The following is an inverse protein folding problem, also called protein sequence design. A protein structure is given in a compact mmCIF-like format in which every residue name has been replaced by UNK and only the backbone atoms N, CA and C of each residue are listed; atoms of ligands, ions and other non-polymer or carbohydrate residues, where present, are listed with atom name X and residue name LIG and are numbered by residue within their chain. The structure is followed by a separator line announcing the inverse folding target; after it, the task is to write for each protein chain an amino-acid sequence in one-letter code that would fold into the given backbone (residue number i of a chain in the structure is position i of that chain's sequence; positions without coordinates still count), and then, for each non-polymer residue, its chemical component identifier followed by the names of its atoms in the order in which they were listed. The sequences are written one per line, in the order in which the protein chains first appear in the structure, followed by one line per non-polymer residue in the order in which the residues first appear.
data_IF_803180354980
#
_entry.id   IF_803180354980
#
_cell.length_a   1.000
_cell.length_b   1.000
_cell.length_c   1.000
_cell.angle_alpha   90.00
_cell.angle_beta   90.00
_cell.angle_gamma   90.00
#
_symmetry.space_group_name_H-M   'P 1'
#
loop_
_entity.id
_entity.type
_entity.pdbx_description
1 polymer ?
#
# COMPACT_ATOMS: atom_id res chain seq x y z
N UNK A 1 -41.48 75.76 -23.88
CA UNK A 1 -41.85 75.27 -22.29
C UNK A 1 -41.32 74.50 -22.14
N UNK A 2 -40.80 74.26 -20.90
CA UNK A 2 -40.13 73.65 -19.93
C UNK A 2 -38.79 72.56 -20.72
N UNK A 3 -37.32 72.90 -20.25
CA UNK A 3 -36.34 72.54 -18.99
C UNK A 3 -36.21 70.74 -19.12
N UNK A 4 -35.34 70.62 -19.15
CA UNK A 4 -34.09 69.93 -18.00
C UNK A 4 -33.19 69.01 -18.73
N UNK A 5 -32.39 69.55 -18.50
CA UNK A 5 -31.04 68.52 -17.54
C UNK A 5 -30.46 67.31 -18.36
N UNK A 6 -29.59 66.76 -18.59
CA UNK A 6 -28.16 66.97 -18.13
C UNK A 6 -27.22 66.05 -19.02
N UNK A 7 -25.50 66.07 -19.26
CA UNK A 7 -24.46 65.52 -19.02
C UNK A 7 -23.87 64.94 -20.19
N UNK A 8 -22.51 65.23 -20.92
CA UNK A 8 -21.67 64.63 -21.35
C UNK A 8 -21.09 63.35 -20.72
N UNK A 9 -20.52 62.43 -21.33
CA UNK A 9 -19.27 61.70 -21.28
C UNK A 9 -18.73 60.95 -22.56
N UNK A 10 -17.56 61.44 -22.56
CA UNK A 10 -16.56 60.63 -23.85
C UNK A 10 -16.36 59.36 -23.02
N UNK A 11 -16.30 57.69 -24.42
CA UNK A 11 -15.48 56.90 -23.36
C UNK A 11 -14.07 56.33 -24.61
N UNK A 12 -13.20 56.63 -24.09
CA UNK A 12 -11.53 55.80 -24.28
C UNK A 12 -11.85 54.67 -24.20
N UNK A 13 -11.56 54.57 -25.36
CA UNK A 13 -10.57 52.87 -25.41
C UNK A 13 -9.46 52.29 -25.35
N UNK A 14 -9.49 51.27 -23.53
CA UNK A 14 -8.14 51.11 -23.45
C UNK A 14 -7.81 49.17 -24.08
N UNK A 15 -7.13 49.29 -24.51
CA UNK A 15 -6.81 47.88 -25.22
C UNK A 15 -6.30 47.00 -23.73
N UNK A 16 -6.76 45.83 -23.20
CA UNK A 16 -6.02 44.72 -21.93
C UNK A 16 -5.22 43.90 -22.80
N UNK A 17 -4.03 43.53 -22.94
CA UNK A 17 -3.03 42.60 -22.68
C UNK A 17 -3.13 41.49 -21.79
N UNK A 18 -3.82 40.25 -22.39
CA UNK A 18 -3.79 39.16 -21.44
C UNK A 18 -2.23 38.32 -21.46
N UNK A 19 -1.69 38.64 -20.36
CA UNK A 19 -0.29 37.63 -20.25
C UNK A 19 -0.61 36.36 -19.90
N UNK A 20 -0.81 35.21 -20.45
CA UNK A 20 -0.78 33.87 -20.14
C UNK A 20 0.06 33.83 -18.92
N UNK A 21 -0.15 32.91 -17.95
CA UNK A 21 0.65 32.76 -16.88
C UNK A 21 0.63 31.27 -17.17
N UNK A 22 1.43 30.64 -18.15
CA UNK A 22 1.87 29.64 -18.29
C UNK A 22 2.69 28.70 -16.71
N UNK A 23 1.78 28.45 -16.20
CA UNK A 23 2.16 27.38 -14.91
C UNK A 23 2.96 25.78 -15.89
N UNK A 24 4.30 26.18 -15.95
CA UNK A 24 5.05 24.96 -16.33
C UNK A 24 4.79 23.47 -15.31
N UNK A 25 5.05 22.52 -15.95
CA UNK A 25 4.88 21.31 -15.55
C UNK A 25 5.71 21.02 -14.40
N UNK A 26 5.63 21.38 -12.52
CA UNK A 26 6.52 21.27 -12.02
C UNK A 26 7.02 19.54 -12.39
N UNK A 27 8.34 20.03 -12.36
CA UNK A 27 8.91 18.56 -12.79
C UNK A 27 9.12 17.22 -11.70
N UNK A 28 8.45 15.91 -12.38
CA UNK A 28 7.84 15.63 -10.79
C UNK A 28 9.78 14.79 -10.22
N UNK A 29 9.97 14.84 -9.41
CA UNK A 29 10.99 14.17 -8.70
C UNK A 29 10.58 12.70 -8.62
N UNK A 30 10.85 11.46 -9.54
CA UNK A 30 10.32 10.73 -9.07
C UNK A 30 11.29 9.74 -9.68
N UNK A 31 11.82 8.44 -8.30
CA UNK A 31 12.54 7.36 -8.58
C UNK A 31 11.13 6.42 -8.82
N UNK A 32 11.60 5.13 -9.22
CA UNK A 32 10.59 3.93 -9.22
C UNK A 32 11.63 2.60 -9.18
N UNK A 33 11.15 1.64 -8.04
CA UNK A 33 11.00 0.33 -7.98
C UNK A 33 10.80 -0.73 -8.09
N UNK A 34 11.06 -1.72 -9.10
CA UNK A 34 10.39 -2.93 -9.82
C UNK A 34 11.51 -4.53 -9.44
N UNK A 35 11.02 -5.16 -9.26
CA UNK A 35 9.28 -5.34 -8.67
C UNK A 35 9.29 -4.61 -7.01
N UNK A 36 7.85 -4.64 -7.12
CA UNK A 36 7.48 -4.28 -5.33
C UNK A 36 7.00 -5.60 -5.18
N UNK A 37 7.02 -6.76 -5.49
CA UNK A 37 6.84 -8.06 -4.62
C UNK A 37 8.01 -8.92 -5.34
N UNK A 38 8.51 -9.85 -4.02
CA UNK A 38 9.68 -11.01 -4.80
C UNK A 38 8.99 -11.71 -3.35
N UNK A 39 9.17 -12.88 -4.03
CA UNK A 39 8.77 -14.47 -3.22
C UNK A 39 10.16 -14.76 -3.93
N UNK A 40 10.70 -15.16 -2.19
CA UNK A 40 11.89 -16.36 -2.28
C UNK A 40 11.59 -17.60 -2.06
N UNK A 41 12.60 -18.01 -2.06
CA UNK A 41 13.06 -20.01 -1.08
C UNK A 41 13.83 -20.03 -0.26
N UNK A 42 14.18 -20.62 0.64
CA UNK A 42 15.36 -20.45 1.63
C UNK A 42 16.91 -21.26 0.78
N UNK A 43 16.32 -21.96 -0.29
CA UNK A 43 17.82 -22.79 -1.05
C UNK A 43 17.97 -22.35 -2.47
N UNK A 44 19.13 -22.54 -2.92
CA UNK A 44 19.68 -22.53 -3.68
C UNK A 44 19.78 -21.13 -4.40
N UNK A 45 18.69 -21.59 -5.70
CA UNK A 45 18.50 -20.68 -6.63
C UNK A 45 17.21 -19.80 -6.58
N UNK A 46 16.45 -19.50 -5.70
CA UNK A 46 14.79 -18.90 -5.58
C UNK A 46 15.56 -18.14 -4.34
N UNK A 47 17.02 -18.34 -3.77
CA UNK A 47 16.85 -17.36 -2.20
C UNK A 47 17.18 -15.97 -2.93
N UNK A 48 17.50 -15.32 -4.20
CA UNK A 48 18.63 -14.32 -4.43
C UNK A 48 17.30 -13.88 -5.79
N UNK A 49 17.04 -12.16 -5.38
CA UNK A 49 16.22 -11.40 -6.23
C UNK A 49 16.89 -10.14 -6.39
N UNK A 50 16.46 -9.58 -7.77
CA UNK A 50 17.03 -8.50 -7.75
C UNK A 50 15.98 -7.24 -8.04
N UNK A 51 16.41 -6.23 -7.92
CA UNK A 51 15.48 -5.09 -8.28
C UNK A 51 16.00 -3.75 -8.69
N UNK A 52 15.55 -3.31 -10.28
CA UNK A 52 15.83 -1.95 -10.31
C UNK A 52 15.39 -0.87 -9.67
N UNK A 53 16.07 0.09 -9.58
CA UNK A 53 15.61 1.50 -9.22
C UNK A 53 16.24 2.26 -10.17
N UNK A 54 14.81 3.33 -10.93
CA UNK A 54 15.12 4.09 -12.04
C UNK A 54 14.86 5.33 -11.48
N UNK A 55 15.91 6.33 -12.17
CA UNK A 55 15.44 7.97 -11.71
C UNK A 55 14.91 8.36 -12.88
N UNK A 56 13.90 9.16 -12.95
CA UNK A 56 13.13 9.54 -13.94
C UNK A 56 13.28 10.89 -13.89
N UNK A 57 14.15 11.86 -12.77
CA UNK A 57 14.21 12.97 -13.07
C UNK A 57 15.89 13.35 -13.78
N UNK A 58 15.88 14.99 -14.26
CA UNK A 58 17.58 15.22 -14.81
C UNK A 58 18.71 15.36 -14.07
N UNK A 59 17.90 15.12 -12.44
CA UNK A 59 19.57 15.06 -11.70
C UNK A 59 19.84 13.73 -10.75
N UNK A 60 21.22 13.70 -10.99
CA UNK A 60 21.01 12.44 -9.97
C UNK A 60 20.37 12.37 -8.87
N UNK A 61 20.28 11.22 -7.66
CA UNK A 61 19.73 10.73 -6.68
C UNK A 61 20.67 9.93 -5.58
N UNK A 62 20.98 10.34 -4.40
CA UNK A 62 21.19 9.27 -3.75
C UNK A 62 19.93 8.31 -2.65
N UNK A 63 20.14 6.84 -3.27
CA UNK A 63 19.08 6.44 -2.47
C UNK A 63 19.63 5.27 -1.46
N UNK A 64 19.00 4.90 -0.31
CA UNK A 64 19.06 3.88 0.91
C UNK A 64 17.82 2.68 0.50
N UNK A 65 18.78 1.76 0.61
CA UNK A 65 17.57 0.55 0.75
C UNK A 65 17.90 -0.03 2.08
N UNK A 66 16.94 -0.17 3.18
CA UNK A 66 16.43 -1.17 4.53
C UNK A 66 15.73 -2.21 4.42
N UNK A 67 16.08 -3.47 5.15
CA UNK A 67 14.74 -4.50 5.18
C UNK A 67 14.72 -4.81 6.22
N UNK A 68 13.53 -5.14 6.69
CA UNK A 68 12.69 -5.10 8.05
C UNK A 68 11.67 -5.96 7.97
N UNK A 69 11.51 -6.72 9.19
CA UNK A 69 10.85 -7.87 9.04
C UNK A 69 8.91 -7.14 8.70
N UNK A 70 8.28 -7.81 8.03
CA UNK A 70 7.24 -7.15 7.98
C UNK A 70 6.23 -7.77 9.71
N UNK A 71 5.43 -6.63 10.10
CA UNK A 71 4.35 -7.24 11.31
C UNK A 71 3.15 -6.31 10.98
N UNK A 72 2.14 -7.09 11.17
CA UNK A 72 0.58 -6.75 10.95
C UNK A 72 -0.10 -7.07 11.96
N UNK A 73 -0.37 -5.59 13.04
CA UNK A 73 -1.47 -6.16 13.63
C UNK A 73 -2.71 -6.96 13.76
N UNK A 74 -3.38 -7.39 14.30
CA UNK A 74 -4.90 -7.97 14.29
C UNK A 74 -5.88 -7.31 13.50
N UNK A 75 -5.52 -5.59 13.90
CA UNK A 75 -6.69 -4.20 13.18
C UNK A 75 -5.90 -4.27 11.36
N UNK A 76 -4.83 -4.92 11.47
CA UNK A 76 -4.02 -4.42 10.04
C UNK A 76 -3.23 -3.80 9.69
N UNK A 77 -2.70 -2.52 11.19
CA UNK A 77 -1.88 -1.71 11.29
C UNK A 77 -0.62 -2.45 10.74
N UNK A 78 0.29 -1.63 9.62
CA UNK A 78 1.36 -2.71 9.66
C UNK A 78 2.26 -2.17 11.09
N UNK A 79 3.14 -2.62 11.60
CA UNK A 79 3.69 -2.18 12.61
C UNK A 79 5.45 -2.71 11.84
N UNK A 80 6.14 -1.40 12.67
CA UNK A 80 7.61 -1.29 12.26
C UNK A 80 8.72 -2.82 12.98
N UNK A 81 8.85 -3.13 12.15
CA UNK A 81 9.55 -4.77 12.77
C UNK A 81 11.15 -4.69 12.57
N UNK A 82 12.16 -5.24 13.15
CA UNK A 82 13.74 -4.86 13.14
C UNK A 82 14.18 -5.08 12.05
N UNK A 83 15.36 -4.72 11.80
CA UNK A 83 15.94 -4.48 10.75
C UNK A 83 16.72 -6.08 10.74
N UNK A 84 16.72 -6.89 9.26
CA UNK A 84 16.34 -7.83 9.35
C UNK A 84 18.08 -8.03 9.04
N UNK A 85 18.69 -9.25 9.32
CA UNK A 85 19.93 -9.33 9.48
C UNK A 85 20.23 -10.71 8.05
N UNK A 86 19.17 -11.33 7.91
CA UNK A 86 18.74 -12.75 7.03
C UNK A 86 19.19 -11.94 6.26
N UNK A 87 19.37 -11.28 5.70
CA UNK A 87 19.61 -10.37 3.75
C UNK A 87 21.35 -9.98 3.57
N UNK A 88 21.53 -10.61 2.74
CA UNK A 88 23.05 -9.63 1.74
C UNK A 88 21.69 -8.95 0.81
N UNK A 89 22.36 -7.63 1.07
CA UNK A 89 21.68 -6.60 0.46
C UNK A 89 22.88 -5.61 -0.57
N UNK A 90 23.17 -5.84 -1.66
CA UNK A 90 24.06 -5.08 -2.57
C UNK A 90 23.65 -4.58 -3.49
N UNK A 91 23.95 -2.99 -3.90
CA UNK A 91 24.80 -2.48 -2.62
C UNK A 91 23.40 -1.50 -1.76
N UNK A 92 23.79 -1.47 -0.44
CA UNK A 92 22.67 -0.63 0.50
C UNK A 92 22.53 0.37 0.18
N UNK A 93 23.11 1.60 -0.49
CA UNK A 93 23.25 2.87 -0.81
C UNK A 93 23.53 2.61 -1.87
N UNK A 94 23.42 3.79 -3.03
CA UNK A 94 24.05 4.04 -4.78
C UNK A 94 23.12 5.51 -4.82
N UNK A 95 24.05 5.87 -5.63
CA UNK A 95 23.91 7.24 -6.73
C UNK A 95 23.40 6.50 -7.74
N UNK A 96 21.87 6.67 -8.27
CA UNK A 96 21.03 6.64 -9.62
C UNK A 96 21.35 7.61 -10.25
N UNK A 97 22.10 7.57 -11.60
CA UNK A 97 22.11 8.71 -12.49
C UNK A 97 20.92 9.40 -12.96
N UNK A 98 20.57 10.62 -13.53
CA UNK A 98 19.75 11.47 -13.87
C UNK A 98 19.24 10.71 -15.59
N UNK A 99 17.34 10.31 -15.23
CA UNK A 99 17.70 9.54 -16.43
C UNK A 99 17.96 7.89 -16.20
N UNK A 100 18.60 7.58 -15.63
CA UNK A 100 19.25 6.56 -15.16
C UNK A 100 18.73 5.33 -14.36
N UNK A 101 19.68 4.40 -14.51
CA UNK A 101 19.25 2.98 -13.37
C UNK A 101 20.00 2.18 -12.58
N UNK A 102 19.74 2.10 -11.66
CA UNK A 102 20.82 0.68 -10.71
C UNK A 102 20.05 -0.22 -10.40
N UNK A 103 20.77 -1.52 -9.82
CA UNK A 103 20.28 -2.53 -9.80
C UNK A 103 20.88 -2.70 -7.80
N UNK A 104 19.62 -2.71 -7.17
CA UNK A 104 19.71 -4.11 -5.67
C UNK A 104 19.76 -5.62 -6.41
N UNK A 105 20.86 -6.40 -5.76
CA UNK A 105 20.67 -7.21 -5.31
C UNK A 105 20.63 -7.88 -4.02
N UNK A 106 19.69 -9.01 -3.44
CA UNK A 106 18.80 -9.15 -2.65
C UNK A 106 19.44 -10.58 -2.41
N UNK A 107 19.92 -11.43 -1.89
CA UNK A 107 20.11 -12.44 -1.30
C UNK A 107 19.59 -12.90 0.18
N UNK A 108 18.97 -14.07 0.54
CA UNK A 108 18.26 -14.75 1.49
C UNK A 108 19.86 -15.18 2.05
N UNK A 109 19.90 -15.09 3.00
CA UNK A 109 20.94 -16.17 4.19
C UNK A 109 20.60 -16.53 5.33
N UNK A 110 19.68 -15.98 5.83
CA UNK A 110 18.64 -16.71 7.06
C UNK A 110 18.38 -18.76 6.97
N UNK A 111 17.57 -18.30 7.60
CA UNK A 111 17.47 -20.32 8.43
C UNK A 111 16.99 -21.04 7.10
N UNK A 112 17.53 -22.26 6.34
CA UNK A 112 17.51 -22.41 5.21
C UNK A 112 16.26 -23.96 5.00
N UNK A 113 15.77 -24.02 6.22
CA UNK A 113 14.66 -24.56 6.59
C UNK A 113 13.20 -24.08 7.89
N UNK A 114 12.34 -23.49 6.82
CA UNK A 114 11.43 -22.53 7.31
C UNK A 114 9.88 -23.20 7.57
N UNK A 115 10.00 -23.38 8.94
CA UNK A 115 8.17 -23.84 8.93
C UNK A 115 7.09 -23.26 8.01
N UNK A 116 7.49 -22.22 8.06
CA UNK A 116 6.19 -21.03 7.01
C UNK A 116 6.94 -19.74 6.23
N UNK A 117 6.02 -19.15 5.90
CA UNK A 117 6.56 -18.18 5.03
C UNK A 117 6.65 -16.90 5.91
N UNK A 118 8.41 -16.27 5.70
CA UNK A 118 8.50 -15.39 6.22
C UNK A 118 8.18 -14.28 5.98
N UNK A 119 7.36 -12.57 6.15
CA UNK A 119 7.23 -11.51 6.01
C UNK A 119 8.27 -10.68 5.80
N UNK A 120 8.68 -9.67 5.14
CA UNK A 120 9.57 -8.90 5.05
C UNK A 120 9.13 -7.14 3.85
N UNK A 121 9.48 -6.61 4.91
CA UNK A 121 9.60 -4.92 3.32
C UNK A 121 11.14 -4.58 3.26
N UNK A 122 11.39 -4.35 2.55
CA UNK A 122 12.48 -3.54 1.79
C UNK A 122 12.00 -1.91 1.51
N UNK A 123 12.55 -1.21 2.43
CA UNK A 123 12.00 0.32 2.42
C UNK A 123 13.46 0.68 1.47
N UNK A 124 13.36 1.41 0.31
CA UNK A 124 14.36 2.12 -0.59
C UNK A 124 14.22 3.68 -0.17
N UNK A 125 14.84 4.81 0.48
CA UNK A 125 14.45 6.08 0.56
C UNK A 125 15.36 6.96 -0.68
N UNK A 126 15.02 8.08 -1.23
CA UNK A 126 15.83 9.00 -1.00
C UNK A 126 16.69 9.63 -0.27
N UNK A 127 17.85 9.66 -0.11
CA UNK A 127 19.00 10.58 1.14
C UNK A 127 19.05 12.29 0.59
N UNK A 128 18.76 12.88 1.05
CA UNK A 128 19.20 14.48 1.17
C UNK A 128 20.71 14.33 0.52
N UNK A 129 21.29 15.24 -0.47
CA UNK A 129 22.49 15.31 -0.34
C UNK A 129 22.57 16.64 -1.74
N UNK A 130 23.36 17.18 -1.33
CA UNK A 130 23.39 18.62 -2.23
C UNK A 130 25.03 18.43 -3.04
N UNK A 131 23.80 18.39 -4.36
CA UNK A 131 24.64 17.96 -5.68
C UNK A 131 24.93 19.00 -6.40
N UNK A 132 24.96 20.62 -5.91
CA UNK A 132 25.28 21.76 -6.45
C UNK A 132 25.21 23.04 -5.03
N UNK A 133 25.87 23.94 -5.57
CA UNK A 133 25.82 25.05 -4.41
C UNK A 133 24.94 25.48 -3.92
N UNK A 134 24.68 26.38 -2.85
CA UNK A 134 23.34 27.21 -1.98
C UNK A 134 22.71 28.07 -3.02
N UNK A 135 21.57 27.98 -3.93
CA UNK A 135 20.78 28.95 -4.05
C UNK A 135 19.90 29.59 -3.23
N UNK A 136 19.88 30.80 -2.73
CA UNK A 136 18.89 31.34 -1.56
C UNK A 136 16.91 31.28 -2.07
N UNK A 137 16.86 31.14 -1.41
CA UNK A 137 15.02 30.26 -1.55
C UNK A 137 14.65 29.58 -0.90
N UNK A 138 13.78 29.66 -0.57
CA UNK A 138 13.29 28.10 0.58
C UNK A 138 12.91 27.37 -0.37
N UNK A 139 13.42 26.29 -0.64
CA UNK A 139 12.79 25.23 -1.19
C UNK A 139 12.08 24.07 -0.62
N UNK A 140 10.81 23.45 -0.60
CA UNK A 140 10.37 22.29 0.09
C UNK A 140 10.68 21.30 -0.41
N UNK A 141 11.62 20.42 0.17
CA UNK A 141 12.05 19.34 -0.45
C UNK A 141 11.13 17.96 0.09
N UNK A 142 10.46 17.34 -1.05
CA UNK A 142 9.51 16.29 -1.10
C UNK A 142 10.37 15.01 -0.78
N UNK A 143 10.50 14.66 0.40
CA UNK A 143 11.65 12.77 -0.05
C UNK A 143 10.65 11.56 -0.12
N UNK A 144 10.84 11.34 -1.53
CA UNK A 144 9.60 9.54 -1.68
C UNK A 144 10.44 8.79 -0.87
N UNK A 145 10.27 7.75 -0.64
CA UNK A 145 10.06 6.51 -0.38
C UNK A 145 9.20 5.05 -1.12
N UNK A 146 9.84 3.83 -1.48
CA UNK A 146 8.95 3.04 -2.12
C UNK A 146 9.71 1.61 -1.19
N UNK A 147 8.35 0.76 -1.08
CA UNK A 147 8.06 -0.31 -0.27
C UNK A 147 7.92 -1.71 -1.09
N UNK A 148 8.97 -2.55 -1.22
CA UNK A 148 8.86 -3.52 -1.99
C UNK A 148 8.47 -4.78 -0.85
N UNK A 149 7.64 -5.63 -1.11
CA UNK A 149 7.14 -6.59 -0.13
C UNK A 149 8.15 -7.81 -0.75
N UNK A 150 8.75 -8.75 0.00
CA UNK A 150 9.65 -9.80 0.06
C UNK A 150 9.40 -10.76 1.22
N UNK A 151 9.26 -11.93 0.90
CA UNK A 151 8.25 -12.66 1.04
C UNK A 151 9.72 -14.15 0.90
N UNK A 152 9.81 -14.63 2.03
CA UNK A 152 10.90 -15.84 1.82
C UNK A 152 9.88 -17.08 2.32
N UNK A 153 9.34 -17.99 1.51
CA UNK A 153 8.25 -19.18 1.50
C UNK A 153 9.13 -20.66 1.83
N UNK A 154 8.63 -21.53 2.42
CA UNK A 154 9.41 -23.05 1.94
C UNK A 154 8.78 -23.48 1.26
N UNK A 155 9.47 -23.92 0.22
CA UNK A 155 8.41 -25.20 -0.79
C UNK A 155 6.87 -26.07 -0.13
N UNK A 156 5.85 -25.68 -0.90
CA UNK A 156 4.96 -26.16 -0.32
C UNK A 156 4.04 -25.74 0.99
N UNK A 157 4.59 -24.71 0.70
CA UNK A 157 3.61 -23.69 1.98
C UNK A 157 2.52 -23.24 0.86
N UNK A 158 0.89 -23.24 1.97
CA UNK A 158 -0.09 -22.97 1.70
C UNK A 158 -0.56 -22.47 2.57
N UNK A 159 -1.40 -21.58 2.20
CA UNK A 159 -3.04 -20.62 2.55
C UNK A 159 -3.80 -21.62 3.26
N UNK A 160 -4.55 -21.27 4.80
CA UNK A 160 -5.58 -22.26 5.12
C UNK A 160 -6.29 -21.18 5.66
N UNK A 161 -7.74 -20.61 5.23
CA UNK A 161 -8.37 -19.16 5.85
C UNK A 161 -9.24 -19.87 6.56
N UNK A 162 -9.82 -19.48 7.69
CA UNK A 162 -11.21 -19.67 8.65
C UNK A 162 -11.26 -18.45 9.14
N UNK A 163 -12.84 -18.22 8.88
CA UNK A 163 -13.70 -17.51 9.66
C UNK A 163 -13.93 -17.68 11.07
N UNK A 164 -13.32 -17.34 12.01
CA UNK A 164 -13.47 -17.82 13.46
C UNK A 164 -14.32 -17.39 14.29
N UNK A 165 -14.49 -15.87 13.72
CA UNK A 165 -15.76 -15.23 14.59
C UNK A 165 -16.37 -14.28 13.80
N UNK A 166 -17.79 -13.69 14.45
CA UNK A 166 -18.31 -12.74 13.36
C UNK A 166 -19.02 -12.12 14.83
N UNK A 167 -19.41 -10.90 15.01
CA UNK A 167 -20.09 -10.17 15.94
C UNK A 167 -20.81 -9.13 15.56
N UNK A 168 -21.31 -8.33 15.83
CA UNK A 168 -21.92 -6.38 16.14
C UNK A 168 -20.86 -6.17 16.52
N UNK A 169 -20.83 -5.04 16.07
CA UNK A 169 -19.77 -4.01 16.94
C UNK A 169 -20.34 -2.61 16.43
N UNK A 170 -20.13 -1.93 17.53
CA UNK A 170 -20.49 -0.51 17.24
C UNK A 170 -19.12 0.66 17.97
N UNK A 171 -18.74 1.46 16.98
CA UNK A 171 -17.80 2.38 16.71
C UNK A 171 -17.72 3.32 16.41
N UNK A 172 -17.62 4.60 17.20
CA UNK A 172 -17.66 5.94 16.51
C UNK A 172 -19.18 6.23 16.03
N UNK A 173 -19.84 5.79 16.69
CA UNK A 173 -21.25 6.05 16.57
C UNK A 173 -21.65 5.39 14.79
N UNK A 174 -20.53 4.01 14.77
CA UNK A 174 -21.03 3.46 13.24
C UNK A 174 -21.44 1.95 13.75
N UNK A 175 -22.07 1.34 13.32
CA UNK A 175 -22.38 0.01 13.28
C UNK A 175 -21.76 -0.96 12.90
N UNK A 176 -21.30 -2.11 12.89
CA UNK A 176 -20.25 -2.88 11.89
C UNK A 176 -20.58 -4.56 12.36
N UNK A 177 -20.32 -5.00 11.11
CA UNK A 177 -20.48 -6.46 11.20
C UNK A 177 -18.76 -6.91 11.54
N UNK A 178 -18.12 -7.15 12.70
CA UNK A 178 -16.85 -7.34 12.73
C UNK A 178 -16.30 -8.63 12.55
N UNK A 179 -15.93 -9.40 11.70
CA UNK A 179 -15.45 -10.71 11.33
C UNK A 179 -13.83 -10.81 12.03
N UNK A 180 -13.45 -11.98 11.93
CA UNK A 180 -12.37 -12.68 12.85
C UNK A 180 -11.57 -13.61 11.10
N UNK A 181 -10.92 -13.11 10.52
CA UNK A 181 -9.89 -14.23 9.80
C UNK A 181 -8.53 -14.62 10.59
N UNK A 182 -8.57 -16.07 10.62
CA UNK A 182 -7.18 -16.85 11.01
C UNK A 182 -7.01 -17.65 9.78
N UNK A 183 -5.62 -17.30 9.63
CA UNK A 183 -4.74 -17.95 8.52
C UNK A 183 -4.01 -19.12 9.35
N UNK A 184 -4.48 -20.17 9.15
CA UNK A 184 -3.76 -21.51 9.38
C UNK A 184 -2.74 -22.10 8.44
N UNK A 185 -2.50 -21.48 7.75
CA UNK A 185 -1.70 -22.53 6.87
C UNK A 185 -0.02 -21.61 6.80
N UNK A 186 0.49 -22.30 6.29
CA UNK A 186 2.12 -22.09 5.96
C UNK A 186 2.24 -20.66 5.32
N UNK A 187 1.59 -20.36 4.10
CA UNK A 187 1.99 -19.74 3.38
C UNK A 187 0.87 -18.26 3.97
N UNK A 188 0.90 -16.82 3.12
CA UNK A 188 0.11 -15.63 3.48
C UNK A 188 -1.04 -16.42 2.37
N UNK A 189 -2.27 -15.57 2.68
CA UNK A 189 -3.54 -15.33 1.81
C UNK A 189 -3.86 -13.98 1.12
N UNK A 190 -3.95 -13.61 -0.13
CA UNK A 190 -4.86 -12.81 -0.43
C UNK A 190 -5.71 -12.96 -0.83
N UNK A 191 -6.71 -12.07 -0.27
CA UNK A 191 -8.40 -12.78 -0.80
C UNK A 191 -8.47 -11.80 -2.54
N UNK A 192 -8.95 -12.61 -3.05
CA UNK A 192 -9.40 -11.86 -4.62
C UNK A 192 -10.86 -11.80 -4.33
N UNK A 193 -11.53 -12.13 -4.20
CA UNK A 193 -13.00 -12.82 -3.86
C UNK A 193 -13.72 -12.91 -2.77
N UNK A 194 -14.70 -12.55 -2.39
CA UNK A 194 -15.36 -12.87 -1.23
C UNK A 194 -16.81 -12.62 -1.29
N UNK A 195 -17.62 -13.48 -1.17
CA UNK A 195 -18.66 -13.69 -0.13
C UNK A 195 -19.23 -14.38 1.01
N UNK A 196 -19.93 -13.48 1.92
CA UNK A 196 -20.35 -13.54 3.19
C UNK A 196 -22.08 -14.13 3.15
N UNK A 197 -22.27 -15.48 3.89
CA UNK A 197 -23.54 -15.80 4.34
C UNK A 197 -23.70 -15.06 6.15
N UNK A 198 -24.81 -14.23 6.30
CA UNK A 198 -24.71 -13.83 7.51
C UNK A 198 -26.25 -13.77 7.96
N UNK A 199 -26.00 -14.66 9.25
CA UNK A 199 -27.40 -15.00 9.73
C UNK A 199 -27.60 -14.11 11.40
N UNK A 200 -28.80 -13.37 11.39
CA UNK A 200 -28.91 -12.85 12.69
C UNK A 200 -30.06 -13.30 12.80
N UNK A 201 -31.17 -12.46 14.28
CA UNK A 201 -32.62 -12.96 14.22
C UNK A 201 -33.82 -12.94 13.39
N UNK A 202 -33.37 -12.05 12.86
CA UNK A 202 -34.45 -12.08 11.30
C UNK A 202 -34.35 -12.95 10.39
N UNK A 203 -33.20 -13.77 10.49
CA UNK A 203 -32.93 -14.44 8.96
C UNK A 203 -31.76 -14.34 8.70
N UNK A 204 -31.44 -14.89 7.29
CA UNK A 204 -30.15 -15.11 6.98
C UNK A 204 -29.75 -13.62 5.59
N UNK A 205 -28.91 -13.24 5.17
CA UNK A 205 -28.92 -12.38 3.99
C UNK A 205 -27.24 -12.97 3.20
N UNK A 206 -27.13 -12.71 2.58
CA UNK A 206 -26.02 -12.76 1.52
C UNK A 206 -25.10 -11.31 1.02
N UNK A 207 -23.83 -11.22 1.40
CA UNK A 207 -23.02 -10.03 0.86
C UNK A 207 -22.26 -10.42 -0.02
N UNK A 208 -23.04 -10.57 -1.45
CA UNK A 208 -22.15 -10.48 -2.44
C UNK A 208 -21.18 -9.94 -2.98
N UNK A 209 -20.10 -10.59 -3.68
CA UNK A 209 -18.63 -10.32 -4.41
C UNK A 209 -18.96 -9.02 -4.88
N UNK A 210 -18.00 -7.88 -4.30
CA UNK A 210 -18.14 -6.89 -4.90
C UNK A 210 -19.26 -5.89 -3.81
N UNK A 211 -20.13 -6.13 -2.90
CA UNK A 211 -20.50 -5.43 -2.34
C UNK A 211 -20.03 -4.90 -1.15
N UNK A 212 -19.88 -3.11 -0.65
CA UNK A 212 -18.60 -2.58 0.10
C UNK A 212 -18.59 -3.10 1.01
N UNK A 213 -19.28 -4.12 1.39
CA UNK A 213 -18.94 -5.46 2.59
C UNK A 213 -17.65 -6.45 1.99
N UNK A 214 -17.68 -6.76 1.01
CA UNK A 214 -17.20 -8.09 0.49
C UNK A 214 -15.86 -7.12 -0.17
N UNK A 215 -15.67 -5.85 -0.71
CA UNK A 215 -14.98 -5.39 -1.38
C UNK A 215 -14.01 -4.50 -0.21
N UNK A 216 -14.50 -4.53 0.98
CA UNK A 216 -13.27 -4.17 2.28
C UNK A 216 -12.37 -5.33 2.48
N UNK A 217 -12.53 -6.40 2.16
CA UNK A 217 -11.78 -7.93 1.83
C UNK A 217 -11.10 -8.02 0.92
N UNK A 218 -11.30 -7.62 -0.14
CA UNK A 218 -10.69 -7.79 -1.59
C UNK A 218 -9.15 -7.30 -1.08
N UNK A 219 -8.22 -7.99 -1.85
CA UNK A 219 -6.56 -7.52 -1.65
C UNK A 219 -5.79 -7.34 -0.55
N UNK A 220 -6.75 -7.67 0.70
CA UNK A 220 -5.98 -8.00 2.10
C UNK A 220 -5.02 -9.03 1.72
N UNK A 221 -4.10 -8.83 2.49
CA UNK A 221 -3.26 -9.79 3.14
C UNK A 221 -3.29 -10.40 4.04
N UNK A 222 -3.43 -11.61 4.86
CA UNK A 222 -3.58 -12.17 5.80
C UNK A 222 -2.10 -12.98 6.09
N UNK A 223 -1.34 -13.00 6.77
CA UNK A 223 0.33 -13.54 6.97
C UNK A 223 -0.06 -14.66 7.46
N UNK A 224 0.81 -16.02 7.44
CA UNK A 224 0.51 -17.66 7.75
C UNK A 224 0.92 -17.26 9.16
N UNK A 225 -0.39 -18.07 9.69
CA UNK A 225 -0.38 -17.73 11.14
C UNK A 225 -0.95 -16.71 11.92
N UNK A 226 -1.01 -15.47 11.05
CA UNK A 226 -1.72 -14.36 11.77
C UNK A 226 -3.14 -14.48 11.54
N UNK A 227 -4.28 -13.90 12.91
CA UNK A 227 -5.40 -13.69 12.84
C UNK A 227 -5.95 -11.95 12.56
N UNK A 228 -6.68 -12.09 12.05
CA UNK A 228 -7.04 -10.22 11.18
C UNK A 228 -8.36 -10.03 11.68
N UNK A 229 -8.86 -8.82 12.16
CA UNK A 229 -9.91 -8.70 12.77
C UNK A 229 -10.62 -7.38 11.15
N UNK A 230 -11.36 -7.37 10.83
CA UNK A 230 -12.47 -6.71 9.76
C UNK A 230 -13.67 -6.10 10.18
N UNK A 231 -13.48 -4.59 10.21
CA UNK A 231 -14.85 -3.81 10.48
C UNK A 231 -15.27 -3.77 9.07
N UNK A 232 -16.49 -4.95 8.67
CA UNK A 232 -17.33 -4.29 7.61
C UNK A 232 -18.59 -3.45 8.31
N UNK A 233 -19.14 -2.62 6.85
CA UNK A 233 -20.54 -2.26 7.22
C UNK A 233 -21.73 -3.58 7.72
N UNK A 234 -22.20 -3.11 8.48
CA UNK A 234 -23.58 -3.72 8.81
C UNK A 234 -24.46 -3.83 8.05
N UNK A 235 -24.80 -5.39 7.55
CA UNK A 235 -25.86 -5.70 6.48
C UNK A 235 -27.60 -4.73 7.13
N UNK A 236 -27.98 -3.45 6.08
CA UNK A 236 -28.93 -3.48 6.41
C UNK A 236 -30.68 -4.34 7.12
N UNK A 237 -30.14 -5.16 5.91
CA UNK A 237 -31.66 -6.61 6.17
C UNK A 237 -31.59 -6.87 7.26
N UNK A 238 -30.94 -6.57 8.30
CA UNK A 238 -30.85 -7.69 9.63
C UNK A 238 -30.65 -6.34 10.74
N UNK A 239 -31.77 -6.59 11.91
CA UNK A 239 -31.53 -6.08 13.25
C UNK A 239 -30.48 -6.21 13.79
N UNK A 240 -29.50 -4.95 14.14
CA UNK A 240 -28.32 -4.76 15.00
C UNK A 240 -28.43 -6.05 16.09
N UNK A 241 -27.53 -6.97 16.49
CA UNK A 241 -27.66 -8.11 17.12
C UNK A 241 -26.76 -9.17 16.71
N UNK A 242 -26.75 -10.35 17.47
CA UNK A 242 -26.06 -11.31 17.42
C UNK A 242 -26.17 -12.14 16.17
N UNK A 243 -25.16 -12.63 15.58
CA UNK A 243 -25.12 -13.12 14.20
C UNK A 243 -24.18 -13.95 14.51
N UNK A 244 -24.11 -14.91 12.93
CA UNK A 244 -23.36 -16.20 12.73
C UNK A 244 -22.76 -15.59 11.59
N UNK A 245 -21.75 -16.11 10.79
CA UNK A 245 -21.49 -15.69 9.21
C UNK A 245 -20.53 -17.13 8.91
N UNK A 246 -20.50 -16.94 7.68
CA UNK A 246 -19.60 -17.81 6.78
C UNK A 246 -19.40 -17.33 6.04
N UNK A 247 -18.11 -17.80 5.40
CA UNK A 247 -16.76 -16.93 4.59
C UNK A 247 -16.78 -17.82 3.46
N UNK A 248 -17.38 -17.80 1.82
CA UNK A 248 -16.92 -18.05 0.58
C UNK A 248 -15.96 -17.44 -0.26
N UNK A 249 -14.53 -17.53 -0.15
CA UNK A 249 -13.13 -16.61 -0.61
C UNK A 249 -12.72 -17.46 -1.55
N UNK A 250 -12.05 -16.47 -2.85
CA UNK A 250 -11.41 -16.91 -3.45
C UNK A 250 -10.02 -16.47 -3.29
N UNK A 251 -8.78 -16.73 -3.66
CA UNK A 251 -7.08 -16.49 -3.22
C UNK A 251 -6.46 -16.26 -4.26
N UNK A 252 -5.23 -15.09 -4.64
CA UNK A 252 -4.57 -15.04 -5.58
C UNK A 252 -2.98 -16.08 -5.31
N UNK A 253 -2.69 -16.11 -4.15
CA UNK A 253 -1.96 -16.85 -3.26
C UNK A 253 -2.61 -17.67 -2.85
N UNK A 254 -2.39 -19.30 -3.05
CA UNK A 254 -2.70 -20.36 -2.45
C UNK A 254 -1.39 -21.30 -1.86
#
# INVERSE_FOLDING_TARGET
MFHHHRLAQAAAALGLALTSLTSGPAAAQSYEISPLLAELQPTASRSEQTFRVLNKSDTPIAVEAIIRQRLVSDSGQNLDGEISEDFILVPPQMVVPAQGSQTLRLRWIGEPQLERELPFRMRVRQIPVTFDAPGEGGRVTVAFSYVANIYVAPPGAASDIALTKAEPLESEGKRHLAITLENRGTKRAVIDKAELQVTGADGATSLAAGSPATEALTTQTILAGASRVFLLPWPDALTFGPITASLNAQYLIR
#
